data_IF_004059276281
#
_entry.id   IF_004059276281
#
_cell.length_a   1.000
_cell.length_b   1.000
_cell.length_c   1.000
_cell.angle_alpha   90.00
_cell.angle_beta   90.00
_cell.angle_gamma   90.00
#
_symmetry.space_group_name_H-M   'P 1'
#
loop_
_entity.id
_entity.type
_entity.pdbx_description
1 polymer ?
#
# COMPACT_ATOMS: atom_id res chain seq x y z
N UNK A 1 -15.43 5.84 -15.05
CA UNK A 1 -16.82 5.09 -15.45
C UNK A 1 -17.88 4.68 -14.07
N UNK A 2 -18.85 4.97 -14.62
CA UNK A 2 -19.54 4.35 -13.11
C UNK A 2 -20.64 3.26 -13.83
N UNK A 3 -20.66 1.66 -13.47
CA UNK A 3 -21.54 0.50 -13.66
C UNK A 3 -22.22 -0.03 -12.44
N UNK A 4 -23.21 -0.69 -12.28
CA UNK A 4 -24.31 -1.31 -11.96
C UNK A 4 -23.63 -3.04 -11.88
N UNK A 5 -23.27 -3.53 -12.89
CA UNK A 5 -22.56 -5.17 -12.79
C UNK A 5 -22.23 -5.66 -13.96
N UNK A 6 -22.20 -4.81 -15.02
CA UNK A 6 -21.11 -4.46 -15.67
C UNK A 6 -20.15 -4.43 -15.76
N UNK A 7 -19.27 -5.48 -16.46
CA UNK A 7 -17.26 -5.00 -16.42
C UNK A 7 -16.60 -5.59 -14.92
N UNK A 8 -17.38 -6.04 -14.08
CA UNK A 8 -17.41 -6.81 -13.14
C UNK A 8 -16.50 -8.07 -13.15
N UNK A 9 -17.33 -8.68 -14.43
CA UNK A 9 -16.58 -9.92 -15.11
C UNK A 9 -16.46 -9.85 -16.24
N UNK A 10 -15.21 -10.31 -16.66
CA UNK A 10 -14.16 -10.54 -18.02
C UNK A 10 -13.64 -9.28 -18.78
N UNK A 11 -14.14 -7.77 -17.51
CA UNK A 11 -13.51 -7.02 -18.05
C UNK A 11 -11.79 -6.53 -17.17
N UNK A 12 -10.90 -6.16 -18.11
CA UNK A 12 -10.00 -6.39 -17.95
C UNK A 12 -8.40 -5.12 -18.69
N UNK A 13 -8.24 -4.59 -17.67
CA UNK A 13 -7.44 -3.05 -17.96
C UNK A 13 -6.19 -2.85 -16.66
N UNK A 14 -5.04 -3.32 -17.58
CA UNK A 14 -4.06 -2.83 -17.03
C UNK A 14 -3.60 -1.27 -16.14
N UNK A 15 -4.45 -0.38 -16.72
CA UNK A 15 -4.56 0.75 -16.22
C UNK A 15 -5.36 1.39 -15.08
N UNK A 16 -6.35 0.29 -15.04
CA UNK A 16 -7.18 0.68 -13.88
C UNK A 16 -6.46 0.32 -12.51
N UNK A 17 -6.22 1.63 -11.55
CA UNK A 17 -5.76 0.91 -10.32
C UNK A 17 -7.13 1.05 -8.84
N UNK A 18 -7.89 2.42 -9.40
CA UNK A 18 -8.87 2.25 -8.15
C UNK A 18 -10.19 1.94 -8.62
N UNK A 19 -10.88 1.16 -7.61
CA UNK A 19 -11.98 1.12 -7.95
C UNK A 19 -12.96 1.32 -6.68
N UNK A 20 -14.54 2.01 -6.87
CA UNK A 20 -15.08 2.85 -5.96
C UNK A 20 -16.24 1.72 -6.05
N UNK A 21 -16.92 1.37 -4.72
CA UNK A 21 -17.82 0.53 -4.26
C UNK A 21 -18.98 1.20 -3.43
N UNK A 22 -19.89 1.51 -3.71
CA UNK A 22 -21.15 1.54 -3.26
C UNK A 22 -21.89 0.62 -2.96
N UNK A 23 -21.70 -0.31 -2.87
CA UNK A 23 -22.38 -1.74 -2.71
C UNK A 23 -21.99 -2.93 -1.91
N UNK A 24 -22.65 -3.75 -1.55
CA UNK A 24 -22.37 -5.37 -0.69
C UNK A 24 -22.73 -6.25 -1.89
N UNK A 25 -21.43 -6.85 -2.06
CA UNK A 25 -21.89 -8.21 -2.71
C UNK A 25 -22.49 -9.04 -1.75
N UNK A 26 -23.08 -9.90 -2.43
CA UNK A 26 -23.77 -11.41 -1.73
C UNK A 26 -23.25 -12.51 -1.50
N UNK A 27 -21.87 -12.32 -2.20
CA UNK A 27 -20.84 -13.70 -2.32
C UNK A 27 -19.67 -13.36 -1.72
N UNK A 28 -19.02 -14.40 -1.53
CA UNK A 28 -17.22 -13.55 -1.25
C UNK A 28 -16.74 -14.08 -2.78
N UNK A 29 -17.40 -14.61 -3.51
CA UNK A 29 -16.96 -14.83 -5.22
C UNK A 29 -16.56 -13.53 -5.91
N UNK A 30 -17.25 -12.73 -5.11
CA UNK A 30 -17.64 -11.43 -6.06
C UNK A 30 -16.89 -10.50 -5.45
N UNK A 31 -16.51 -10.30 -4.05
CA UNK A 31 -15.37 -9.12 -3.39
C UNK A 31 -14.35 -9.81 -4.08
N UNK A 32 -13.85 -11.23 -4.58
CA UNK A 32 -12.09 -11.31 -4.59
C UNK A 32 -12.47 -11.36 -6.42
N UNK A 33 -13.03 -11.20 -6.89
CA UNK A 33 -13.24 -10.96 -8.87
C UNK A 33 -13.66 -9.66 -8.51
N UNK A 34 -13.96 -8.51 -8.02
CA UNK A 34 -14.29 -7.49 -8.11
C UNK A 34 -12.71 -6.67 -7.71
N UNK A 35 -11.78 -6.66 -6.90
CA UNK A 35 -10.75 -6.69 -5.90
C UNK A 35 -9.42 -6.48 -7.10
N UNK A 36 -9.58 -8.19 -7.69
CA UNK A 36 -8.53 -8.65 -8.20
C UNK A 36 -8.16 -7.55 -9.75
N UNK A 37 -9.74 -7.08 -10.33
CA UNK A 37 -10.11 -6.26 -11.53
C UNK A 37 -8.47 -4.95 -11.13
N UNK A 38 -8.13 -4.30 -9.97
CA UNK A 38 -7.67 -3.33 -10.00
C UNK A 38 -5.74 -3.94 -9.51
N UNK A 39 -5.87 -5.18 -9.18
CA UNK A 39 -4.43 -5.62 -9.17
C UNK A 39 -3.69 -5.96 -10.30
N UNK A 40 -3.31 -5.62 -11.58
CA UNK A 40 -2.96 -6.15 -12.84
C UNK A 40 -1.69 -5.25 -12.36
N UNK A 41 -0.40 -6.17 -12.54
CA UNK A 41 0.61 -5.41 -12.86
C UNK A 41 1.05 -4.55 -13.99
N UNK A 42 1.38 -3.41 -14.05
CA UNK A 42 1.66 -2.83 -15.43
C UNK A 42 2.92 -2.46 -15.29
N UNK A 43 3.48 -1.70 -14.71
CA UNK A 43 5.07 -1.31 -14.28
C UNK A 43 5.41 -1.45 -13.06
N UNK A 44 6.67 -1.17 -12.56
CA UNK A 44 7.03 -0.40 -10.91
C UNK A 44 6.44 0.70 -10.19
N UNK A 45 5.84 1.42 -11.32
CA UNK A 45 4.54 3.10 -10.54
C UNK A 45 3.21 1.97 -10.01
N UNK A 46 2.65 1.00 -10.55
CA UNK A 46 1.45 0.38 -10.26
C UNK A 46 1.91 -0.98 -9.51
N UNK A 47 2.53 -0.99 -7.93
CA UNK A 47 2.24 -1.91 -7.09
C UNK A 47 1.22 -2.66 -6.33
N UNK A 48 0.09 -1.61 -6.34
CA UNK A 48 -1.25 -2.36 -5.62
C UNK A 48 -2.24 -1.27 -6.25
N UNK A 49 -3.46 -2.33 -6.43
CA UNK A 49 -4.50 -1.49 -6.65
C UNK A 49 -5.68 -1.16 -5.53
N UNK A 50 -6.36 0.25 -5.49
CA UNK A 50 -6.77 0.52 -4.09
C UNK A 50 -8.68 0.35 -4.45
N UNK A 51 -9.08 0.01 -3.34
CA UNK A 51 -10.54 -0.25 -3.68
C UNK A 51 -10.85 0.62 -2.22
N UNK A 52 -11.90 1.60 -3.04
CA UNK A 52 -12.29 2.89 -1.69
C UNK A 52 -14.22 2.25 -1.57
N UNK A 53 -14.45 1.79 -0.21
CA UNK A 53 -15.82 1.35 -0.07
C UNK A 53 -16.64 3.10 0.65
N UNK A 54 -17.38 3.07 -0.08
CA UNK A 54 -18.43 4.31 0.43
C UNK A 54 -19.53 3.96 1.41
N UNK A 55 -19.82 2.84 1.98
CA UNK A 55 -20.43 1.67 2.81
C UNK A 55 -19.91 1.77 3.87
N UNK A 56 -19.40 2.14 4.87
CA UNK A 56 -18.91 2.05 5.94
C UNK A 56 -19.52 1.24 7.18
N UNK A 57 -20.01 -0.17 6.79
CA UNK A 57 -20.42 -0.81 7.84
C UNK A 57 -19.21 -2.40 8.27
N UNK A 58 -19.20 -2.07 9.23
CA UNK A 58 -18.23 -3.16 9.95
C UNK A 58 -18.56 -4.43 9.30
N UNK A 59 -19.36 -4.79 9.20
CA UNK A 59 -19.85 -5.90 8.24
C UNK A 59 -19.54 -6.45 6.61
N UNK A 60 -18.58 -5.08 6.18
CA UNK A 60 -18.53 -5.19 4.72
C UNK A 60 -16.95 -5.85 4.90
N UNK A 61 -16.18 -5.03 5.89
CA UNK A 61 -14.77 -5.47 6.12
C UNK A 61 -14.41 -7.41 6.72
N UNK A 62 -15.68 -7.55 7.48
CA UNK A 62 -15.56 -8.71 7.93
C UNK A 62 -16.21 -9.71 6.64
N UNK A 63 -16.85 -9.06 5.76
CA UNK A 63 -17.29 -10.34 4.77
C UNK A 63 -15.61 -10.17 3.39
N UNK A 64 -15.01 -9.30 3.42
CA UNK A 64 -13.98 -9.16 2.73
C UNK A 64 -12.95 -10.29 3.17
N UNK A 65 -12.72 -9.77 4.15
CA UNK A 65 -11.96 -10.39 5.78
C UNK A 65 -11.99 -12.55 4.90
N UNK A 66 -13.60 -12.59 5.62
CA UNK A 66 -14.01 -13.56 5.22
C UNK A 66 -13.73 -14.51 3.84
N UNK A 67 -13.98 -13.81 3.05
CA UNK A 67 -14.06 -13.82 1.15
C UNK A 67 -12.72 -14.05 1.13
N UNK A 68 -11.37 -13.54 1.76
CA UNK A 68 -10.15 -13.87 1.57
C UNK A 68 -9.55 -15.00 2.34
N UNK A 69 -10.11 -15.70 3.71
CA UNK A 69 -9.57 -16.47 4.44
C UNK A 69 -10.29 -17.97 3.28
N UNK A 70 -11.51 -17.46 2.87
CA UNK A 70 -11.95 -18.75 1.84
C UNK A 70 -10.47 -19.16 0.86
N UNK A 71 -10.63 -18.12 0.09
CA UNK A 71 -9.85 -18.36 -1.13
C UNK A 71 -8.12 -18.06 -0.91
N UNK A 72 -7.75 -18.64 0.28
CA UNK A 72 -6.51 -17.71 0.97
C UNK A 72 -5.60 -18.72 1.46
N UNK A 73 -5.09 -19.56 2.02
CA UNK A 73 -4.54 -20.49 2.40
C UNK A 73 -4.02 -19.94 3.61
N UNK A 74 -4.17 -20.24 4.84
CA UNK A 74 -4.71 -19.49 6.24
C UNK A 74 -2.77 -18.64 6.68
N UNK A 75 -2.98 -17.73 6.32
CA UNK A 75 -1.22 -16.44 6.73
C UNK A 75 -1.60 -15.83 5.46
N UNK A 76 -2.29 -15.52 4.20
CA UNK A 76 -1.96 -14.77 3.19
C UNK A 76 -2.96 -13.41 3.38
N UNK A 77 -3.95 -13.79 4.49
CA UNK A 77 -4.66 -12.16 5.05
C UNK A 77 -4.24 -11.17 5.36
N UNK A 78 -2.76 -11.17 5.89
CA UNK A 78 -1.94 -10.16 6.42
C UNK A 78 -1.20 -9.71 5.53
N UNK A 79 -1.00 -10.43 4.34
CA UNK A 79 -0.14 -10.12 3.14
C UNK A 79 -0.84 -9.27 1.93
N UNK A 80 -2.51 -9.90 1.95
CA UNK A 80 -3.22 -8.56 1.13
C UNK A 80 -3.86 -7.45 1.69
N UNK A 81 -3.80 -7.30 2.55
CA UNK A 81 -4.32 -5.86 2.99
C UNK A 81 -2.89 -4.69 3.61
N UNK A 82 -2.69 -3.59 3.11
CA UNK A 82 -2.01 -2.55 3.64
C UNK A 82 -2.28 -2.31 5.15
N UNK A 83 -1.05 -2.09 5.86
CA UNK A 83 -1.06 -1.82 7.76
C UNK A 83 -2.16 -0.47 7.37
N UNK A 84 -2.86 -0.30 8.43
CA UNK A 84 -2.76 0.77 8.46
C UNK A 84 -1.83 2.60 8.47
N UNK A 85 -2.54 3.42 8.22
CA UNK A 85 -1.63 4.91 8.50
C UNK A 85 -0.67 4.96 9.32
N UNK A 86 -1.24 5.02 10.63
CA UNK A 86 -0.53 5.08 11.81
C UNK A 86 0.63 4.45 12.07
N UNK A 87 0.58 2.34 11.72
CA UNK A 87 1.79 1.52 11.60
C UNK A 87 2.59 2.05 10.67
N UNK A 88 2.15 2.66 9.30
CA UNK A 88 3.00 2.93 8.17
C UNK A 88 4.03 3.99 8.45
N UNK A 89 3.52 5.09 9.39
CA UNK A 89 4.26 6.40 9.69
C UNK A 89 5.36 6.23 10.90
N UNK A 90 4.86 5.14 11.62
CA UNK A 90 5.31 4.81 12.70
C UNK A 90 6.89 4.09 12.24
N UNK A 91 6.68 3.21 11.10
CA UNK A 91 7.64 2.55 10.45
C UNK A 91 8.30 3.51 9.67
N UNK A 92 7.74 4.46 9.01
CA UNK A 92 8.43 5.53 8.52
C UNK A 92 9.49 6.20 9.39
N UNK A 93 9.17 6.53 10.43
CA UNK A 93 9.94 7.60 11.54
C UNK A 93 11.28 6.40 11.86
N UNK A 94 10.84 5.56 12.02
CA UNK A 94 12.01 4.29 12.12
C UNK A 94 13.16 4.16 11.14
N UNK A 95 12.78 4.28 10.24
CA UNK A 95 13.85 4.38 8.77
C UNK A 95 14.33 5.58 8.85
N UNK A 96 13.81 6.65 8.80
CA UNK A 96 14.16 7.51 9.19
C UNK A 96 15.38 8.23 10.38
N UNK A 97 15.08 7.67 11.33
CA UNK A 97 15.85 7.54 12.46
C UNK A 97 17.46 6.58 12.17
N UNK A 98 17.32 5.75 11.30
CA UNK A 98 18.27 4.69 10.67
C UNK A 98 19.10 5.50 9.78
N UNK A 99 18.62 6.11 9.27
CA UNK A 99 18.99 7.33 8.05
C UNK A 99 19.79 8.19 9.16
N UNK A 100 19.48 8.47 10.36
CA UNK A 100 19.83 9.90 10.93
C UNK A 100 21.06 9.17 11.53
N UNK A 101 21.27 7.96 11.95
CA UNK A 101 21.76 7.56 12.49
C UNK A 101 23.55 7.03 11.52
N UNK A 102 23.00 6.99 10.77
CA UNK A 102 24.22 7.12 9.60
C UNK A 102 24.47 8.26 9.46
N UNK A 103 23.91 9.42 8.92
CA UNK A 103 25.13 10.23 8.72
C UNK A 103 25.36 11.03 10.23
N UNK A 104 24.44 11.24 11.55
CA UNK A 104 25.83 10.90 12.56
C UNK A 104 26.82 10.29 12.90
N UNK A 105 27.17 9.10 12.21
CA UNK A 105 28.36 8.02 11.69
C UNK A 105 29.18 8.65 11.43
N UNK A 106 28.63 9.57 10.14
CA UNK A 106 29.24 10.17 9.45
C UNK A 106 29.82 11.03 9.25
N UNK A 107 29.39 12.01 10.54
CA UNK A 107 29.95 13.32 10.72
C UNK A 107 29.28 14.19 9.85
N UNK A 108 28.80 13.83 9.34
CA UNK A 108 27.71 14.73 8.61
C UNK A 108 26.35 15.32 8.93
N UNK A 109 26.81 16.87 9.13
CA UNK A 109 25.32 17.57 9.38
C UNK A 109 24.34 18.01 8.73
N UNK A 110 23.34 18.24 8.58
CA UNK A 110 21.92 18.79 8.29
C UNK A 110 21.72 18.23 6.59
N UNK A 111 22.48 16.58 6.64
CA UNK A 111 22.28 15.53 5.57
C UNK A 111 22.62 16.62 4.11
N UNK A 112 23.81 17.28 4.08
CA UNK A 112 24.50 18.24 3.48
C UNK A 112 24.91 17.66 2.28
N UNK A 113 25.53 16.56 2.34
CA UNK A 113 26.38 15.26 1.51
C UNK A 113 26.08 14.14 1.67
N UNK A 114 25.98 13.36 0.57
CA UNK A 114 26.02 11.76 0.80
C UNK A 114 27.30 10.99 1.16
N UNK A 115 26.97 9.80 2.33
CA UNK A 115 27.95 9.40 3.02
C UNK A 115 29.26 9.00 1.97
N UNK A 116 30.34 9.44 1.94
CA UNK A 116 31.73 9.05 0.72
C UNK A 116 32.09 7.91 1.29
N UNK A 117 31.90 7.33 2.52
CA UNK A 117 32.54 5.72 2.81
C UNK A 117 31.19 5.05 1.98
N UNK A 118 31.81 4.27 1.06
CA UNK A 118 31.28 2.64 1.00
C UNK A 118 29.96 2.22 1.47
N UNK A 119 30.65 2.23 2.98
CA UNK A 119 29.33 1.08 3.68
C UNK A 119 28.25 2.30 3.67
N UNK A 120 28.77 3.05 4.35
CA UNK A 120 27.58 4.28 4.73
C UNK A 120 26.71 4.75 3.18
N UNK A 121 27.37 4.66 2.30
CA UNK A 121 26.71 5.04 1.01
C UNK A 121 25.52 3.87 0.35
N UNK A 122 25.86 2.61 0.81
CA UNK A 122 25.26 1.10 0.35
C UNK A 122 23.99 1.20 1.64
N UNK A 123 24.02 1.62 2.95
CA UNK A 123 22.99 1.74 4.24
C UNK A 123 22.29 2.65 3.95
N UNK A 124 22.59 3.89 3.57
CA UNK A 124 21.88 5.26 3.11
C UNK A 124 20.56 4.48 1.99
N UNK A 125 21.49 3.69 0.65
CA UNK A 125 20.75 3.72 -0.50
C UNK A 125 19.67 2.74 -0.11
N UNK A 126 19.96 1.59 0.72
CA UNK A 126 18.95 0.72 1.19
C UNK A 126 17.79 0.76 1.93
N UNK A 127 18.06 1.65 2.86
CA UNK A 127 17.24 2.62 4.03
C UNK A 127 16.29 3.44 3.14
N UNK A 128 16.73 4.64 2.41
CA UNK A 128 16.25 5.89 1.34
C UNK A 128 14.96 4.57 0.66
N UNK A 129 15.24 3.08 -0.31
CA UNK A 129 14.84 3.18 -1.04
C UNK A 129 14.22 2.34 -0.08
N UNK A 130 14.08 1.74 1.06
CA UNK A 130 12.84 1.50 1.38
C UNK A 130 11.70 2.62 1.71
N UNK A 131 12.46 3.63 2.73
CA UNK A 131 11.51 5.05 3.05
C UNK A 131 10.81 5.60 1.46
N UNK A 132 11.29 5.31 0.49
CA UNK A 132 10.81 5.70 -0.82
C UNK A 132 9.59 5.06 -0.91
N UNK A 133 9.85 3.36 -1.00
CA UNK A 133 9.12 2.43 -1.04
C UNK A 133 7.15 2.60 -0.27
N UNK A 134 8.00 2.97 0.99
CA UNK A 134 6.61 2.97 2.24
C UNK A 134 5.87 4.25 2.21
N UNK A 135 6.81 5.23 1.66
CA UNK A 135 6.09 7.15 1.39
C UNK A 135 5.13 6.76 0.07
N UNK A 136 5.50 5.87 -1.11
CA UNK A 136 4.70 5.64 -2.36
C UNK A 136 3.16 5.14 -1.54
N UNK A 137 3.47 4.23 -0.46
CA UNK A 137 1.97 3.30 0.31
C UNK A 137 1.39 4.81 0.94
N UNK A 138 2.20 4.76 1.92
CA UNK A 138 1.38 6.02 2.94
C UNK A 138 0.90 7.45 1.72
N UNK A 139 1.11 7.58 0.43
CA UNK A 139 0.44 8.63 -0.16
C UNK A 139 -0.89 7.95 -1.04
N UNK A 140 -0.72 7.04 -1.03
CA UNK A 140 -2.29 6.38 -1.10
C UNK A 140 -3.38 6.16 -0.08
N UNK A 141 -2.52 6.26 0.97
CA UNK A 141 -3.21 6.15 2.30
C UNK A 141 -4.28 7.51 2.50
N UNK A 142 -3.96 8.79 1.69
CA UNK A 142 -4.65 10.23 2.01
C UNK A 142 -3.66 11.10 2.91
N UNK A 143 -2.56 10.64 2.92
CA UNK A 143 -1.54 11.07 4.17
C UNK A 143 -1.18 12.81 3.16
N UNK A 144 -1.36 13.68 4.27
CA UNK A 144 -0.98 14.83 3.90
C UNK A 144 0.45 15.30 5.42
N UNK A 145 0.88 16.10 5.06
CA UNK A 145 2.08 16.52 6.06
C UNK A 145 1.34 18.04 6.90
N UNK A 146 0.53 18.85 6.97
CA UNK A 146 0.03 19.60 7.04
C UNK A 146 -1.21 19.00 8.41
N UNK A 147 -1.63 17.70 8.39
CA UNK A 147 -2.30 17.06 9.14
C UNK A 147 -1.73 15.81 10.41
N UNK A 148 -0.63 15.81 9.83
CA UNK A 148 0.04 14.90 10.33
C UNK A 148 1.61 15.22 10.99
#
# INVERSE_FOLDING_TARGET
MIVVNQLLTGYDSKYINTLYLDRRFSSPEQYVQAISRTNRVLNDQKQMGQVVYYRLCQSVKEDIEKAFDIYSNENIAQKIFISDIENNIAQMNEIFSEIKKVFESTNIKNFSSAPQNKSGKRKFVNEFNKLAKLYRIISLQLFNWDTW
#
